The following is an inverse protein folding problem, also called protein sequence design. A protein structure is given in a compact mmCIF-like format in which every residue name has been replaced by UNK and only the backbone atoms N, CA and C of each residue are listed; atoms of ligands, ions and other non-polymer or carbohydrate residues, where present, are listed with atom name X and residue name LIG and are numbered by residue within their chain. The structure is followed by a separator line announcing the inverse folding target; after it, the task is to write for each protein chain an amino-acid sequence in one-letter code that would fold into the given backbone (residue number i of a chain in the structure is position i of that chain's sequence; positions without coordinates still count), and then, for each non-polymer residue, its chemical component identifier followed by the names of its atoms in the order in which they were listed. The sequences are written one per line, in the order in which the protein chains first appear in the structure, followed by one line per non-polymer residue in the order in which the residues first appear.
data_IF_212636210657
#
_entry.id   IF_212636210657
#
_cell.length_a   1.000
_cell.length_b   1.000
_cell.length_c   1.000
_cell.angle_alpha   90.00
_cell.angle_beta   90.00
_cell.angle_gamma   90.00
#
_symmetry.space_group_name_H-M   'P 1'
#
loop_
_entity.id
_entity.type
_entity.pdbx_description
1 polymer ?
#
# COMPACT_ATOMS: atom_id res chain seq x y z
N UNK A 1 25.73 -3.20 -7.59
CA UNK A 1 24.94 -1.75 -6.90
C UNK A 1 25.97 -1.02 -5.55
N UNK A 2 26.82 -0.14 -5.83
CA UNK A 2 27.60 0.66 -4.63
C UNK A 2 26.15 0.93 -3.53
N UNK A 3 26.75 0.03 -2.37
CA UNK A 3 25.48 0.89 -1.04
C UNK A 3 26.61 1.73 -0.46
N UNK A 4 25.45 2.95 -0.72
CA UNK A 4 25.77 4.28 -0.06
C UNK A 4 25.97 4.11 1.55
N UNK A 5 27.42 4.58 2.10
CA UNK A 5 28.00 4.30 3.78
C UNK A 5 26.80 5.10 4.67
N UNK A 6 25.74 5.69 4.12
CA UNK A 6 24.77 6.17 4.89
C UNK A 6 23.84 5.03 5.12
N UNK A 7 23.41 3.74 4.23
CA UNK A 7 22.91 2.97 4.14
C UNK A 7 23.18 1.90 4.87
N UNK A 8 24.29 1.22 4.98
CA UNK A 8 24.83 0.38 5.49
C UNK A 8 24.88 0.33 7.26
N UNK A 9 25.36 1.68 7.22
CA UNK A 9 25.07 1.77 9.33
C UNK A 9 23.43 1.76 9.42
N UNK A 10 22.60 2.32 8.38
CA UNK A 10 21.09 1.91 8.61
C UNK A 10 21.18 0.42 8.84
N UNK A 11 21.49 -0.35 7.90
CA UNK A 11 21.27 -1.97 7.90
C UNK A 11 21.78 -2.47 9.38
N UNK A 12 22.80 -2.20 9.51
CA UNK A 12 23.56 -2.87 11.03
C UNK A 12 22.34 -2.26 12.13
N UNK A 13 21.85 -0.71 12.09
CA UNK A 13 20.92 -0.99 13.03
C UNK A 13 19.75 -1.56 13.11
N UNK A 14 19.07 -1.73 11.93
CA UNK A 14 17.55 -2.05 11.48
C UNK A 14 18.09 -4.13 11.96
N UNK A 15 19.26 -4.34 11.82
CA UNK A 15 19.56 -5.96 12.74
C UNK A 15 19.91 -6.08 13.80
N UNK A 16 20.26 -5.29 14.72
CA UNK A 16 20.32 -5.15 15.51
C UNK A 16 19.22 -5.23 16.93
N UNK A 17 18.19 -4.34 16.47
CA UNK A 17 17.10 -4.26 16.44
C UNK A 17 16.40 -5.57 16.73
N UNK A 18 16.63 -6.34 15.25
CA UNK A 18 15.18 -7.53 15.44
C UNK A 18 15.75 -8.78 15.88
N UNK A 19 15.05 -9.68 16.29
CA UNK A 19 15.77 -11.04 16.78
C UNK A 19 16.21 -11.85 15.29
N UNK A 20 17.13 -12.51 15.58
CA UNK A 20 18.06 -13.12 14.63
C UNK A 20 17.21 -13.78 13.34
N UNK A 21 15.85 -14.46 13.73
CA UNK A 21 15.36 -14.97 12.49
C UNK A 21 14.79 -13.97 11.77
N UNK A 22 14.51 -12.67 11.89
CA UNK A 22 13.93 -11.77 10.81
C UNK A 22 15.14 -10.57 10.50
N UNK A 23 16.59 -10.74 10.51
CA UNK A 23 17.39 -9.81 10.10
C UNK A 23 17.99 -10.13 8.62
N UNK A 24 17.80 -11.49 7.68
CA UNK A 24 16.94 -11.78 6.41
C UNK A 24 16.50 -10.71 5.61
N UNK A 25 15.27 -10.07 6.47
CA UNK A 25 14.72 -9.43 6.44
C UNK A 25 14.64 -7.80 6.19
N UNK A 26 15.72 -7.71 6.55
CA UNK A 26 16.08 -6.25 7.21
C UNK A 26 16.58 -5.56 5.93
N UNK A 27 17.39 -5.78 5.17
CA UNK A 27 17.48 -5.58 3.62
C UNK A 27 16.83 -5.34 2.50
N UNK A 28 15.50 -5.98 2.85
CA UNK A 28 13.99 -6.10 2.13
C UNK A 28 13.65 -4.57 2.52
N UNK A 29 13.76 -4.74 3.76
CA UNK A 29 12.71 -4.02 4.13
C UNK A 29 13.14 -2.29 3.66
N UNK A 30 14.23 -2.08 4.17
CA UNK A 30 15.36 -1.27 4.03
C UNK A 30 14.94 -0.42 2.44
N UNK A 31 15.12 -1.44 1.50
CA UNK A 31 15.04 -0.81 0.38
C UNK A 31 13.87 -0.41 -0.06
N UNK A 32 12.80 -0.82 0.59
CA UNK A 32 11.14 -0.42 0.07
C UNK A 32 10.98 1.08 0.83
N UNK A 33 11.98 1.42 2.17
CA UNK A 33 11.37 1.73 3.36
C UNK A 33 10.94 3.38 3.01
N UNK A 34 9.89 4.19 3.52
CA UNK A 34 9.48 5.31 3.08
C UNK A 34 10.42 6.31 4.40
N UNK A 35 10.50 7.74 3.49
CA UNK A 35 11.86 8.69 4.17
C UNK A 35 11.00 9.06 5.86
N UNK A 36 9.54 8.31 5.98
CA UNK A 36 9.28 8.72 7.50
C UNK A 36 10.41 7.37 8.55
N UNK A 37 9.66 6.39 7.58
CA UNK A 37 10.31 4.58 8.30
C UNK A 37 11.81 5.34 8.37
N UNK A 38 12.46 5.84 7.76
CA UNK A 38 14.07 5.90 7.56
C UNK A 38 14.48 6.75 8.94
N UNK A 39 13.32 7.69 9.30
CA UNK A 39 13.51 8.87 9.99
C UNK A 39 12.95 7.91 11.73
N UNK A 40 12.15 7.64 11.29
CA UNK A 40 11.83 6.89 12.80
C UNK A 40 12.67 6.04 13.06
N UNK A 41 13.25 4.74 12.12
CA UNK A 41 14.81 4.23 12.34
C UNK A 41 15.77 4.80 12.73
N UNK A 42 15.92 6.13 12.81
CA UNK A 42 17.42 7.19 13.44
C UNK A 42 16.86 7.39 14.57
N UNK A 43 15.47 7.55 15.09
CA UNK A 43 14.73 7.68 16.16
C UNK A 43 15.21 6.68 17.51
N UNK A 44 14.77 5.47 16.55
CA UNK A 44 14.70 4.52 17.73
C UNK A 44 16.21 4.18 17.92
N UNK A 45 17.37 4.70 16.48
CA UNK A 45 18.79 4.43 17.11
C UNK A 45 19.30 5.20 18.24
N UNK A 46 18.41 6.17 17.83
CA UNK A 46 18.84 7.43 19.43
C UNK A 46 18.63 6.56 20.97
N UNK A 47 17.00 6.16 20.64
CA UNK A 47 16.92 6.13 21.89
C UNK A 47 17.46 4.86 22.90
N UNK A 48 18.01 3.82 21.59
CA UNK A 48 18.69 2.76 21.94
C UNK A 48 19.92 2.77 22.52
N UNK A 49 20.78 3.82 22.13
CA UNK A 49 22.30 4.27 22.29
C UNK A 49 21.91 5.29 23.76
N UNK A 50 20.44 5.86 23.95
CA UNK A 50 20.44 6.18 25.19
C UNK A 50 19.59 5.48 25.95
N UNK A 51 19.91 4.32 25.86
CA UNK A 51 19.18 3.35 27.12
C UNK A 51 17.87 4.49 27.61
N UNK A 52 16.85 4.53 26.66
CA UNK A 52 15.61 4.90 26.68
C UNK A 52 15.10 6.32 27.61
N UNK A 53 16.19 7.27 27.95
CA UNK A 53 16.35 8.59 28.38
C UNK A 53 16.80 9.59 27.73
N UNK A 54 16.13 9.43 26.61
CA UNK A 54 16.40 10.68 25.39
C UNK A 54 15.22 11.28 25.69
N UNK A 55 15.28 12.51 25.48
CA UNK A 55 14.38 13.16 25.89
C UNK A 55 14.54 14.39 24.30
N UNK A 56 13.47 14.53 23.24
CA UNK A 56 13.84 15.12 21.82
C UNK A 56 13.71 16.18 21.76
N UNK A 57 13.92 17.35 21.81
CA UNK A 57 13.65 18.65 21.99
C UNK A 57 12.63 19.01 20.56
N UNK A 58 11.68 19.30 21.37
CA UNK A 58 10.53 20.03 20.34
C UNK A 58 11.03 20.57 19.32
N UNK A 59 11.02 20.71 17.79
CA UNK A 59 11.42 21.65 17.15
C UNK A 59 10.44 23.16 17.87
N UNK A 60 11.44 24.26 17.93
CA UNK A 60 10.86 25.55 17.80
C UNK A 60 10.15 25.59 16.42
N UNK A 61 10.00 25.29 16.24
CA UNK A 61 8.67 25.70 15.55
C UNK A 61 7.89 27.31 15.46
N UNK A 62 8.60 28.37 14.97
CA UNK A 62 8.19 29.58 14.86
C UNK A 62 7.24 29.54 13.94
N UNK A 63 6.46 29.48 14.23
CA UNK A 63 4.77 29.24 13.60
C UNK A 63 4.73 30.42 11.92
N UNK A 64 4.22 29.71 11.33
CA UNK A 64 4.05 30.08 10.17
C UNK A 64 2.85 30.39 9.69
N UNK A 65 3.17 32.09 9.11
CA UNK A 65 2.15 32.70 8.45
C UNK A 65 0.39 31.45 8.10
N UNK A 66 1.23 30.56 7.40
CA UNK A 66 0.08 29.43 6.63
C UNK A 66 -0.18 28.76 7.75
N UNK A 67 0.33 28.52 8.95
CA UNK A 67 0.01 27.47 10.27
C UNK A 67 -0.87 28.45 10.76
N UNK A 68 -0.71 29.65 11.07
CA UNK A 68 -2.05 30.85 11.39
C UNK A 68 -3.61 30.61 10.98
N UNK A 69 -3.21 31.31 9.25
CA UNK A 69 -4.51 30.61 8.55
C UNK A 69 -4.92 29.73 8.22
N UNK A 70 -4.33 28.32 8.45
CA UNK A 70 -5.14 26.77 8.79
C UNK A 70 -5.42 27.14 10.28
N UNK A 71 -5.16 27.64 11.15
CA UNK A 71 -5.87 27.62 12.35
C UNK A 71 -7.14 28.53 12.63
N UNK A 72 -6.70 29.34 11.74
CA UNK A 72 -8.08 30.09 11.86
C UNK A 72 -9.22 29.84 10.96
N UNK A 73 -8.79 28.86 9.80
CA UNK A 73 -10.26 28.34 9.30
C UNK A 73 -10.96 26.84 10.52
N UNK A 74 -9.59 26.18 10.63
CA UNK A 74 -10.47 25.22 11.98
C UNK A 74 -10.93 25.90 13.22
N UNK A 75 -10.37 26.66 13.75
CA UNK A 75 -11.10 27.53 14.41
C UNK A 75 -12.69 27.90 14.06
N UNK A 76 -12.46 28.58 12.55
CA UNK A 76 -13.89 28.89 12.00
C UNK A 76 -15.44 27.79 11.66
N UNK A 77 -14.44 26.72 10.86
CA UNK A 77 -15.63 25.48 10.98
C UNK A 77 -15.77 24.98 12.22
N UNK A 78 -14.47 25.07 13.23
CA UNK A 78 -15.90 24.83 14.85
C UNK A 78 -16.46 25.25 14.65
N UNK A 79 -16.62 26.76 15.16
CA UNK A 79 -17.64 27.78 15.57
C UNK A 79 -18.60 27.55 14.65
N UNK A 80 -18.77 27.26 13.00
CA UNK A 80 -20.07 27.58 12.64
C UNK A 80 -20.22 26.19 12.58
N UNK A 81 -19.66 24.84 13.40
CA UNK A 81 -20.43 23.72 12.94
C UNK A 81 -21.24 23.55 14.44
N UNK A 82 -22.61 23.03 13.81
CA UNK A 82 -23.97 23.46 14.41
C UNK A 82 -23.78 21.37 15.33
N UNK A 83 -24.60 22.10 16.57
CA UNK A 83 -24.64 21.00 17.16
C UNK A 83 -25.15 19.62 17.15
N UNK A 84 -26.03 19.31 15.84
CA UNK A 84 -26.18 18.47 15.00
C UNK A 84 -24.63 18.02 14.35
N UNK A 85 -24.47 18.40 13.69
CA UNK A 85 -22.80 18.32 13.05
C UNK A 85 -22.12 17.45 14.07
N UNK A 86 -21.62 17.67 15.32
CA UNK A 86 -21.21 17.36 16.23
C UNK A 86 -21.95 16.06 16.63
N UNK A 87 -23.53 15.56 17.20
CA UNK A 87 -23.76 14.74 17.63
C UNK A 87 -24.00 13.95 16.57
N UNK A 88 -24.38 13.97 15.39
CA UNK A 88 -24.88 13.02 14.13
C UNK A 88 -24.42 13.11 12.91
N UNK A 89 -22.99 14.03 13.01
CA UNK A 89 -22.13 13.98 11.56
C UNK A 89 -21.16 12.77 11.44
N UNK A 90 -21.33 12.87 10.29
CA UNK A 90 -20.53 11.64 9.78
C UNK A 90 -18.80 11.71 10.07
N UNK A 91 -18.45 12.63 10.24
CA UNK A 91 -17.18 13.50 10.05
C UNK A 91 -16.32 13.45 11.43
N UNK A 92 -17.50 12.66 12.50
CA UNK A 92 -16.34 12.85 13.80
C UNK A 92 -15.15 11.36 13.99
N UNK A 93 -14.72 11.39 12.79
CA UNK A 93 -13.38 10.64 12.46
C UNK A 93 -12.21 11.72 12.81
N UNK A 94 -11.95 12.16 13.89
CA UNK A 94 -11.10 12.69 14.41
C UNK A 94 -10.17 12.10 14.21
N UNK A 95 -8.96 12.48 13.69
CA UNK A 95 -8.10 12.03 12.97
C UNK A 95 -7.21 11.27 14.45
N UNK A 96 -7.39 10.12 14.45
CA UNK A 96 -7.09 9.61 15.92
C UNK A 96 -5.31 9.57 15.47
N UNK A 97 -4.78 10.56 15.87
CA UNK A 97 -3.26 10.05 15.70
C UNK A 97 -2.41 9.28 16.03
N UNK A 98 -1.94 8.00 14.87
CA UNK A 98 -1.28 6.81 15.06
C UNK A 98 -0.82 6.52 16.30
N UNK A 99 -0.04 7.31 17.07
CA UNK A 99 0.20 7.37 18.66
C UNK A 99 -0.50 7.35 19.78
N UNK A 100 -1.57 7.67 19.01
CA UNK A 100 -2.84 7.77 20.92
C UNK A 100 -3.05 6.27 21.60
N UNK A 101 -2.61 5.03 20.32
CA UNK A 101 -2.88 3.85 21.09
C UNK A 101 -1.88 3.50 21.92
N UNK A 102 -0.72 4.29 22.47
CA UNK A 102 0.55 4.43 23.26
C UNK A 102 -0.26 4.96 24.35
N UNK A 103 -1.21 6.08 24.28
CA UNK A 103 -1.91 5.72 25.24
C UNK A 103 -2.75 5.05 26.30
N UNK A 104 -2.86 3.98 25.63
CA UNK A 104 -3.77 3.23 26.29
C UNK A 104 -3.35 1.66 26.08
N UNK A 105 -2.24 1.37 25.78
CA UNK A 105 -1.70 0.22 24.98
C UNK A 105 -0.02 -0.16 25.56
N UNK A 106 0.43 -0.85 26.01
CA UNK A 106 1.85 -1.19 26.32
C UNK A 106 2.26 -1.91 24.93
N UNK A 107 3.46 -0.81 24.37
CA UNK A 107 4.46 -1.76 23.18
C UNK A 107 4.30 -3.36 23.49
N UNK A 108 4.80 -4.18 24.64
CA UNK A 108 4.71 -5.23 24.77
C UNK A 108 3.88 -6.12 24.19
N UNK A 109 2.75 -5.29 24.05
CA UNK A 109 0.79 -6.07 23.50
C UNK A 109 0.91 -6.28 22.28
N UNK A 110 1.62 -4.74 21.66
CA UNK A 110 1.28 -4.91 20.47
C UNK A 110 1.59 -6.25 19.11
N UNK A 111 1.40 -6.43 18.27
CA UNK A 111 1.51 -7.45 17.25
C UNK A 111 3.09 -6.83 16.74
N UNK A 112 3.69 -5.89 17.10
CA UNK A 112 4.97 -5.25 16.71
C UNK A 112 6.36 -5.92 17.78
N UNK A 113 5.79 -6.35 19.09
CA UNK A 113 6.98 -6.94 19.75
C UNK A 113 7.12 -8.04 19.56
N UNK A 114 6.51 -8.89 18.70
CA UNK A 114 6.95 -10.04 18.18
C UNK A 114 8.39 -10.37 17.33
N UNK A 115 8.19 -9.63 16.89
CA UNK A 115 9.41 -8.98 15.63
C UNK A 115 11.17 -8.37 16.67
N UNK A 116 11.11 -7.83 17.59
CA UNK A 116 12.09 -6.88 18.19
C UNK A 116 12.57 -7.86 18.79
N UNK A 117 13.58 -7.67 19.35
CA UNK A 117 14.94 -7.78 20.80
C UNK A 117 13.96 -7.51 22.43
N UNK A 118 14.17 -8.17 23.41
CA UNK A 118 13.56 -7.73 24.17
C UNK A 118 14.44 -6.56 24.83
N UNK A 119 15.71 -6.44 24.49
CA UNK A 119 16.32 -5.12 25.44
C UNK A 119 15.46 -4.00 24.64
N UNK A 120 15.40 -4.27 23.09
CA UNK A 120 15.09 -2.91 22.30
C UNK A 120 13.83 -2.56 22.85
N UNK A 121 12.94 -3.40 23.40
CA UNK A 121 11.26 -3.40 23.80
C UNK A 121 11.63 -2.58 25.16
N UNK A 122 12.13 -3.11 26.21
CA UNK A 122 12.21 -2.70 27.37
C UNK A 122 12.98 -0.83 27.15
N UNK A 123 14.13 -0.20 26.25
CA UNK A 123 14.25 1.12 26.20
C UNK A 123 13.10 1.73 25.27
N UNK A 124 12.37 1.23 24.22
CA UNK A 124 11.47 1.94 23.49
C UNK A 124 10.26 2.26 24.90
N UNK A 125 9.79 1.22 25.74
CA UNK A 125 8.89 1.43 26.67
C UNK A 125 9.10 2.65 27.71
N UNK A 126 10.57 2.64 27.60
CA UNK A 126 11.10 3.09 28.89
C UNK A 126 11.03 4.64 28.07
N UNK A 127 11.14 4.77 27.30
CA UNK A 127 11.26 6.31 26.51
C UNK A 127 9.67 6.71 26.51
N UNK A 128 8.80 5.61 26.06
CA UNK A 128 7.25 5.93 25.85
C UNK A 128 6.93 6.29 27.07
N UNK A 129 7.14 5.80 28.13
CA UNK A 129 6.56 6.52 29.20
C UNK A 129 6.91 7.99 29.88
N UNK A 130 8.12 8.48 29.16
CA UNK A 130 8.90 9.71 29.36
C UNK A 130 7.71 10.91 28.79
N UNK A 131 6.22 10.08 28.05
CA UNK A 131 5.27 11.13 27.08
C UNK A 131 5.95 12.11 26.74
N UNK A 132 6.94 11.75 25.54
CA UNK A 132 7.54 13.27 24.96
C UNK A 132 6.83 13.72 23.38
N UNK A 133 7.45 14.32 22.54
CA UNK A 133 5.99 14.43 21.83
C UNK A 133 5.65 13.83 21.06
N UNK A 134 4.63 13.84 20.02
CA UNK A 134 3.69 13.08 19.68
C UNK A 134 4.03 12.82 18.41
N UNK A 135 4.98 13.19 17.83
CA UNK A 135 5.32 13.14 16.25
C UNK A 135 6.27 12.29 16.30
N UNK A 136 7.04 12.42 16.84
CA UNK A 136 8.44 11.30 17.15
C UNK A 136 8.14 10.13 17.46
N UNK A 137 6.55 9.76 18.50
CA UNK A 137 5.87 8.35 18.67
C UNK A 137 5.32 7.86 17.46
N UNK A 138 4.79 8.81 16.58
CA UNK A 138 4.20 8.56 15.19
C UNK A 138 5.40 7.71 14.28
N UNK A 139 6.59 8.41 14.24
CA UNK A 139 7.48 8.00 13.33
C UNK A 139 7.83 6.87 13.66
N UNK A 140 8.46 6.56 15.06
CA UNK A 140 8.93 5.55 15.64
C UNK A 140 7.76 4.45 15.73
N UNK A 141 6.18 4.49 15.29
CA UNK A 141 5.50 3.59 15.59
C UNK A 141 4.90 3.33 13.36
N UNK A 142 5.38 4.05 12.65
CA UNK A 142 5.14 4.50 11.25
C UNK A 142 6.16 3.29 10.71
N UNK A 143 7.80 2.86 11.56
CA UNK A 143 8.77 2.55 11.42
C UNK A 143 8.46 1.18 11.77
N UNK A 144 8.14 0.63 13.00
CA UNK A 144 8.03 -0.99 13.64
C UNK A 144 6.80 -1.17 12.59
N UNK A 145 5.50 -0.86 12.16
CA UNK A 145 4.49 -0.75 11.63
C UNK A 145 4.97 -1.29 10.16
N UNK A 146 5.93 -0.62 9.97
CA UNK A 146 6.62 -1.23 7.75
C UNK A 146 7.86 -2.06 8.24
N UNK A 147 8.15 -2.43 9.63
CA UNK A 147 9.26 -3.37 9.46
C UNK A 147 8.13 -4.51 9.69
N UNK A 148 7.45 -4.71 10.93
CA UNK A 148 6.54 -5.66 11.10
C UNK A 148 5.63 -6.08 9.42
N UNK A 149 5.26 -5.13 9.10
CA UNK A 149 4.38 -5.71 7.69
C UNK A 149 5.02 -5.89 6.66
N UNK A 150 6.28 -5.72 6.26
CA UNK A 150 7.19 -6.61 5.57
C UNK A 150 7.34 -7.34 6.09
N UNK A 151 7.70 -8.28 7.48
CA UNK A 151 7.76 -9.32 7.72
C UNK A 151 7.44 -10.49 7.42
N UNK A 152 5.86 -9.60 7.81
CA UNK A 152 4.94 -10.95 7.57
C UNK A 152 4.27 -10.76 5.59
N UNK A 153 4.44 -10.34 5.15
CA UNK A 153 4.27 -10.40 4.15
C UNK A 153 5.29 -11.85 3.31
N UNK A 154 6.49 -11.09 3.95
CA UNK A 154 7.49 -12.25 3.52
C UNK A 154 7.38 -13.32 3.72
N UNK A 155 7.28 -13.84 5.49
CA UNK A 155 6.47 -14.80 5.60
C UNK A 155 5.46 -15.73 5.21
N UNK A 156 4.87 -15.13 4.79
CA UNK A 156 3.29 -15.66 4.55
C UNK A 156 3.06 -15.87 2.80
N UNK A 157 4.45 -15.30 1.74
CA UNK A 157 4.41 -15.58 0.33
C UNK A 157 4.60 -17.32 0.67
N UNK A 158 3.46 -17.60 -0.36
CA UNK A 158 3.51 -19.23 -0.15
C UNK A 158 4.25 -19.88 -1.41
N UNK A 159 5.61 -20.35 -1.12
CA UNK A 159 6.29 -21.39 -1.35
C UNK A 159 5.67 -21.80 -2.87
N UNK A 160 5.61 -21.04 -4.05
CA UNK A 160 5.06 -21.92 -5.12
C UNK A 160 6.28 -22.69 -5.68
N UNK A 161 6.28 -24.23 -5.88
CA UNK A 161 6.77 -24.73 -6.33
C UNK A 161 7.47 -23.99 -7.82
N UNK A 162 7.54 -22.87 -7.98
CA UNK A 162 8.16 -21.89 -9.52
C UNK A 162 9.01 -21.57 -8.40
N UNK A 163 9.30 -20.94 -7.26
CA UNK A 163 10.51 -20.02 -6.30
C UNK A 163 11.18 -20.70 -6.75
N UNK A 164 11.77 -22.34 -6.21
CA UNK A 164 13.23 -22.37 -6.70
C UNK A 164 13.66 -22.24 -8.24
N UNK A 165 12.70 -21.94 -9.12
CA UNK A 165 13.06 -21.18 -10.38
C UNK A 165 12.99 -19.71 -10.58
N UNK A 166 12.21 -18.91 -9.78
CA UNK A 166 12.16 -17.36 -9.57
C UNK A 166 13.45 -16.59 -9.05
N UNK A 167 14.74 -16.92 -9.41
CA UNK A 167 15.27 -16.03 -8.96
C UNK A 167 15.05 -14.47 -9.76
N UNK A 168 14.85 -13.60 -8.35
CA UNK A 168 15.29 -12.21 -8.86
C UNK A 168 16.18 -12.00 -9.80
N UNK A 169 16.95 -12.12 -11.05
CA UNK A 169 17.82 -12.19 -11.40
C UNK A 169 17.74 -10.02 -11.15
N UNK A 170 18.75 -9.76 -10.03
CA UNK A 170 19.32 -8.15 -10.19
C UNK A 170 19.39 -8.05 -11.68
N UNK A 171 19.56 -6.35 -11.48
CA UNK A 171 19.62 -5.95 -12.94
C UNK A 171 21.31 -6.11 -13.65
N UNK A 172 22.15 -6.50 -13.15
CA UNK A 172 23.60 -7.02 -13.20
C UNK A 172 23.80 -8.26 -13.20
N UNK A 173 22.70 -9.54 -13.18
CA UNK A 173 22.59 -10.49 -13.51
C UNK A 173 21.76 -10.86 -14.64
N UNK A 174 20.52 -9.62 -15.29
CA UNK A 174 20.39 -10.48 -16.22
C UNK A 174 21.21 -9.87 -17.56
N UNK A 175 22.31 -8.82 -17.08
CA UNK A 175 22.98 -8.69 -18.33
C UNK A 175 24.24 -9.40 -18.57
N UNK A 176 24.76 -10.16 -17.21
CA UNK A 176 25.23 -11.68 -17.48
C UNK A 176 24.69 -12.29 -18.28
N UNK A 177 23.49 -12.57 -17.86
CA UNK A 177 23.06 -13.88 -18.51
C UNK A 177 22.62 -13.52 -20.39
N UNK A 178 22.82 -12.32 -20.72
CA UNK A 178 22.61 -11.73 -21.98
C UNK A 178 23.63 -12.21 -22.69
N UNK A 179 24.69 -11.65 -21.91
CA UNK A 179 26.44 -11.83 -22.89
C UNK A 179 26.53 -13.33 -22.60
N UNK A 180 26.04 -14.29 -21.76
CA UNK A 180 26.55 -15.83 -22.29
C UNK A 180 25.64 -15.99 -23.55
N UNK A 181 24.81 -15.73 -23.74
CA UNK A 181 23.93 -16.04 -25.25
C UNK A 181 24.51 -15.47 -26.06
N UNK A 182 25.75 -14.35 -26.03
CA UNK A 182 26.43 -13.61 -27.87
C UNK A 182 27.49 -14.85 -28.18
N UNK A 183 27.50 -15.62 -27.22
CA UNK A 183 29.05 -16.50 -27.69
C UNK A 183 28.54 -18.02 -28.06
N UNK A 184 27.41 -18.48 -28.52
CA UNK A 184 27.07 -19.37 -28.65
C UNK A 184 27.18 -19.77 -30.31
N UNK A 185 28.28 -19.70 -30.79
CA UNK A 185 28.68 -19.98 -32.15
C UNK A 185 28.05 -21.46 -32.42
N UNK A 186 26.99 -21.23 -33.26
CA UNK A 186 25.99 -22.82 -33.97
C UNK A 186 26.99 -23.45 -34.83
N UNK A 187 28.07 -24.08 -34.04
CA UNK A 187 28.36 -25.95 -34.85
C UNK A 187 26.97 -26.71 -34.94
N UNK A 188 26.94 -26.67 -36.18
CA UNK A 188 25.93 -27.18 -36.76
C UNK A 188 26.76 -29.09 -36.71
N UNK A 189 25.79 -29.93 -36.33
CA UNK A 189 26.46 -31.34 -36.11
C UNK A 189 26.04 -32.18 -37.34
N UNK A 190 26.69 -32.35 -37.96
CA UNK A 190 26.39 -33.33 -39.36
C UNK A 190 26.44 -34.84 -38.82
N UNK A 191 24.66 -35.16 -39.47
CA UNK A 191 24.81 -37.19 -39.98
C UNK A 191 24.97 -38.00 -39.16
N UNK A 192 24.05 -38.47 -38.61
CA UNK A 192 24.20 -39.85 -38.36
C UNK A 192 22.84 -40.29 -37.87
N UNK A 193 22.06 -41.44 -39.27
CA UNK A 193 20.86 -41.62 -39.13
C UNK A 193 21.13 -43.10 -38.11
N UNK A 194 19.76 -43.20 -37.86
CA UNK A 194 18.83 -45.21 -37.52
C UNK A 194 18.82 -45.04 -35.98
N UNK A 195 17.72 -45.50 -35.09
CA UNK A 195 16.57 -45.86 -36.05
C UNK A 195 15.29 -45.90 -34.84
N UNK A 196 14.15 -45.80 -35.23
CA UNK A 196 12.65 -45.78 -34.75
C UNK A 196 12.46 -46.68 -33.15
N UNK A 197 12.22 -46.29 -32.12
CA UNK A 197 11.05 -46.72 -31.79
C UNK A 197 9.69 -45.14 -31.32
N UNK A 198 8.51 -45.60 -31.83
CA UNK A 198 8.26 -44.31 -31.41
C UNK A 198 7.18 -44.04 -30.27
N UNK A 199 7.20 -42.89 -29.47
CA UNK A 199 6.33 -42.08 -28.49
C UNK A 199 5.73 -41.11 -29.63
N UNK A 200 4.64 -41.09 -29.98
CA UNK A 200 3.96 -39.98 -30.49
C UNK A 200 4.03 -38.46 -30.45
N UNK A 201 5.19 -37.61 -30.48
CA UNK A 201 5.24 -36.15 -30.03
C UNK A 201 4.55 -35.67 -31.36
N UNK A 202 3.74 -35.09 -30.43
CA UNK A 202 2.88 -33.69 -31.22
C UNK A 202 4.07 -33.17 -32.18
N UNK A 203 3.65 -32.85 -33.38
CA UNK A 203 4.71 -31.95 -34.15
C UNK A 203 4.22 -30.63 -33.92
N UNK A 204 5.30 -29.77 -33.60
CA UNK A 204 5.22 -27.95 -33.31
C UNK A 204 5.01 -27.42 -34.77
N UNK A 205 4.39 -27.75 -35.94
CA UNK A 205 4.48 -27.21 -36.77
C UNK A 205 2.77 -26.96 -37.30
N UNK A 206 1.94 -27.27 -36.86
CA UNK A 206 0.47 -27.20 -36.77
C UNK A 206 -0.73 -26.79 -35.50
N UNK A 207 0.02 -25.61 -34.65
CA UNK A 207 -0.63 -25.10 -34.60
C UNK A 207 -0.97 -23.66 -34.71
N UNK A 208 -2.07 -23.41 -36.12
CA UNK A 208 -2.19 -22.21 -36.10
C UNK A 208 -3.32 -22.12 -35.17
N UNK A 209 -2.79 -20.95 -34.40
CA UNK A 209 -3.90 -20.04 -33.57
C UNK A 209 -4.38 -19.33 -34.68
N UNK A 210 -5.76 -19.83 -34.65
CA UNK A 210 -6.94 -18.55 -35.10
C UNK A 210 -6.62 -17.49 -34.16
N UNK A 211 -6.10 -16.13 -34.51
CA UNK A 211 -6.21 -14.98 -33.69
C UNK A 211 -7.66 -14.87 -33.84
N UNK A 212 -8.68 -14.91 -32.80
CA UNK A 212 -9.48 -14.33 -33.41
C UNK A 212 -9.98 -13.26 -34.14
N UNK A 213 -10.45 -12.86 -35.39
CA UNK A 213 -10.71 -12.09 -36.27
C UNK A 213 -10.92 -10.79 -35.31
N UNK A 214 -10.10 -10.10 -34.86
CA UNK A 214 -10.86 -8.82 -34.00
C UNK A 214 -11.98 -8.06 -34.89
N UNK A 215 -13.18 -8.05 -34.99
CA UNK A 215 -14.10 -7.75 -35.62
C UNK A 215 -14.32 -6.33 -35.26
N UNK A 216 -13.60 -4.95 -36.19
CA UNK A 216 -13.55 -4.04 -35.45
C UNK A 216 -14.81 -3.03 -35.18
N UNK A 217 -15.86 -3.97 -35.74
CA UNK A 217 -17.36 -3.54 -35.48
C UNK A 217 -17.99 -3.71 -34.19
N UNK A 218 -17.49 -4.73 -33.68
CA UNK A 218 -18.13 -5.54 -32.42
C UNK A 218 -17.01 -4.89 -31.39
N UNK A 219 -16.05 -4.34 -31.76
CA UNK A 219 -15.39 -3.56 -30.29
C UNK A 219 -16.74 -2.04 -29.58
N UNK A 220 -17.35 -1.10 -30.52
CA UNK A 220 -18.01 -0.51 -30.20
C UNK A 220 -19.26 -0.76 -29.08
N UNK A 221 -19.87 -1.72 -29.32
CA UNK A 221 -20.82 -2.95 -29.03
C UNK A 221 -20.75 -3.62 -27.82
N UNK A 222 -19.44 -3.91 -27.19
CA UNK A 222 -19.03 -4.24 -26.35
C UNK A 222 -18.84 -3.23 -25.34
N UNK A 223 -18.25 -1.98 -25.61
CA UNK A 223 -18.53 -1.17 -24.81
C UNK A 223 -19.18 -0.41 -24.13
N UNK A 224 -20.37 0.09 -25.14
CA UNK A 224 -21.84 -0.43 -24.72
C UNK A 224 -22.27 -0.85 -23.55
N UNK A 225 -22.14 -2.02 -24.05
CA UNK A 225 -22.43 -3.44 -22.82
C UNK A 225 -22.29 -3.00 -22.05
N UNK A 226 -21.08 -3.09 -21.80
CA UNK A 226 -20.04 -2.78 -20.41
C UNK A 226 -20.50 -1.14 -19.79
N UNK A 227 -20.76 -0.49 -20.41
CA UNK A 227 -21.29 1.12 -19.98
C UNK A 227 -23.02 0.76 -19.55
N UNK A 228 -23.76 -0.39 -20.41
CA UNK A 228 -25.05 -0.21 -20.15
C UNK A 228 -25.16 -0.63 -18.77
N UNK A 229 -24.34 -1.69 -17.67
CA UNK A 229 -24.66 -2.15 -16.85
C UNK A 229 -25.51 -3.29 -16.81
N UNK A 230 -25.42 -4.37 -15.95
CA UNK A 230 -26.48 -5.29 -15.44
C UNK A 230 -27.37 -4.62 -15.09
N UNK A 231 -28.52 -4.14 -15.53
CA UNK A 231 -29.76 -3.45 -15.81
C UNK A 231 -30.42 -4.53 -14.70
N UNK A 232 -30.79 -4.76 -13.41
CA UNK A 232 -31.10 -5.69 -12.70
C UNK A 232 -31.02 -5.02 -11.13
N UNK A 233 -30.62 -3.78 -10.86
CA UNK A 233 -30.20 -3.60 -9.31
C UNK A 233 -31.73 -2.76 -9.48
N UNK A 234 -32.82 -2.47 -10.02
CA UNK A 234 -33.90 -1.21 -10.17
C UNK A 234 -35.25 -2.07 -9.69
N UNK A 235 -35.23 -3.56 -10.19
CA UNK A 235 -36.58 -4.22 -10.32
C UNK A 235 -37.29 -4.45 -8.74
N UNK A 236 -36.54 -3.87 -8.19
CA UNK A 236 -37.23 -4.69 -6.73
C UNK A 236 -37.62 -3.58 -5.74
N UNK A 237 -37.45 -2.35 -6.01
CA UNK A 237 -38.24 -1.39 -5.86
C UNK A 237 -39.69 -0.88 -6.80
N UNK A 238 -39.84 -0.88 -7.62
CA UNK A 238 -40.85 -0.59 -8.51
C UNK A 238 -42.58 -1.36 -8.06
N UNK A 239 -42.57 -2.14 -7.35
CA UNK A 239 -43.84 -2.98 -6.98
C UNK A 239 -43.98 -2.21 -5.17
N UNK A 240 -43.79 -1.40 -4.75
CA UNK A 240 -44.37 -0.36 -3.14
C UNK A 240 -45.64 -0.12 -4.06
N UNK A 241 -46.94 -0.90 -3.82
CA UNK A 241 -47.81 -0.70 -3.51
C UNK A 241 -48.19 0.68 -3.22
N UNK A 242 -49.44 1.31 -4.05
CA UNK A 242 -49.96 2.84 -3.79
C UNK A 242 -50.86 2.92 -2.26
N UNK A 243 -50.10 3.01 -1.42
CA UNK A 243 -50.20 3.17 0.12
C UNK A 243 -49.80 5.14 0.59
N UNK A 244 -50.95 5.24 0.42
CA UNK A 244 -51.19 6.16 1.33
C UNK A 244 -49.66 6.94 1.63
N UNK A 245 -49.09 7.90 1.18
CA UNK A 245 -47.61 9.14 1.21
C UNK A 245 -48.20 9.89 2.70
N UNK A 246 -47.68 10.08 3.47
CA UNK A 246 -48.04 11.32 4.37
C UNK A 246 -47.92 12.77 4.22
N UNK A 247 -48.73 13.54 4.59
CA UNK A 247 -48.51 14.59 3.97
C UNK A 247 -47.13 15.65 4.25
N UNK A 248 -46.43 14.60 5.07
CA UNK A 248 -45.02 15.95 5.39
C UNK A 248 -43.85 15.36 4.04
N UNK A 249 -44.01 14.07 3.51
CA UNK A 249 -43.93 13.66 2.07
C UNK A 249 -44.03 14.38 0.80
N UNK A 250 -45.28 14.47 1.24
CA UNK A 250 -45.49 16.04 -0.50
C UNK A 250 -44.92 17.36 0.18
N UNK A 251 -44.47 17.38 1.20
CA UNK A 251 -43.85 18.85 1.34
C UNK A 251 -42.55 18.73 0.42
N UNK A 252 -41.98 17.75 0.38
CA UNK A 252 -40.76 17.53 -0.08
C UNK A 252 -40.24 17.24 -1.85
N UNK A 253 -41.96 16.61 -2.31
CA UNK A 253 -41.90 16.63 -3.66
C UNK A 253 -41.68 18.01 -4.44
N UNK A 254 -40.72 18.65 -4.86
CA UNK A 254 -40.37 19.19 -5.75
C UNK A 254 -40.97 19.06 -6.95
N UNK A 255 -41.60 20.37 -7.02
CA UNK A 255 -42.28 19.99 -8.49
C UNK A 255 -40.82 19.76 -9.78
N UNK A 256 -40.86 18.69 -9.93
CA UNK A 256 -40.09 18.13 -11.42
C UNK A 256 -40.65 18.97 -12.24
N UNK A 257 -40.62 20.14 -12.82
CA UNK A 257 -40.79 21.08 -14.05
C UNK A 257 -39.53 19.98 -15.06
N UNK A 258 -39.75 19.48 -16.19
CA UNK A 258 -38.71 18.94 -17.13
C UNK A 258 -38.03 19.72 -18.30
N UNK A 259 -37.45 20.70 -17.52
CA UNK A 259 -36.30 21.60 -17.88
C UNK A 259 -35.13 20.59 -18.82
N UNK A 260 -35.53 20.42 -19.92
CA UNK A 260 -34.37 20.20 -20.82
C UNK A 260 -33.43 21.47 -20.99
N UNK A 261 -32.48 20.87 -20.65
CA UNK A 261 -31.03 22.07 -21.47
C UNK A 261 -29.51 20.90 -20.67
N UNK A 262 -28.63 20.52 -21.62
CA UNK A 262 -27.28 20.04 -21.68
C UNK A 262 -26.53 20.89 -20.55
N UNK A 263 -26.26 20.23 -19.51
CA UNK A 263 -25.27 20.79 -18.98
C UNK A 263 -24.17 19.67 -19.17
N UNK A 264 -22.63 20.01 -19.66
CA UNK A 264 -21.20 19.02 -20.04
C UNK A 264 -20.79 18.16 -18.61
N UNK A 265 -20.39 16.55 -19.04
CA UNK A 265 -20.14 16.45 -17.66
C UNK A 265 -18.59 16.48 -17.34
N UNK A 266 -18.50 17.46 -16.25
CA UNK A 266 -17.07 17.31 -15.96
C UNK A 266 -16.81 16.23 -14.86
N UNK A 267 -16.04 15.27 -15.92
CA UNK A 267 -15.42 14.21 -15.16
C UNK A 267 -14.24 13.88 -15.62
N UNK A 268 -12.99 14.79 -14.91
CA UNK A 268 -11.40 14.55 -15.89
C UNK A 268 -11.40 13.55 -14.10
N UNK A 269 -11.84 12.61 -14.03
CA UNK A 269 -11.33 11.34 -13.07
C UNK A 269 -10.09 10.59 -13.21
N UNK A 270 -8.68 11.07 -13.79
CA UNK A 270 -7.45 10.47 -13.58
C UNK A 270 -7.70 9.10 -13.08
N UNK A 271 -7.66 7.74 -13.39
CA UNK A 271 -7.54 6.57 -12.53
C UNK A 271 -6.25 6.29 -12.60
N UNK A 272 -5.26 6.71 -11.71
CA UNK A 272 -3.75 6.20 -12.10
C UNK A 272 -4.06 4.47 -11.21
N UNK A 273 -3.45 3.65 -11.72
CA UNK A 273 -3.51 1.97 -11.80
C UNK A 273 -2.09 2.10 -11.29
N UNK A 274 -1.86 1.96 -9.83
CA UNK A 274 -0.14 1.74 -9.35
C UNK A 274 0.16 0.01 -9.78
N UNK A 275 0.47 -0.21 -11.20
CA UNK A 275 1.22 -1.19 -11.10
C UNK A 275 2.11 -1.54 -10.13
N UNK A 276 1.85 -2.57 -9.51
CA UNK A 276 2.95 -2.76 -8.37
C UNK A 276 4.03 -3.81 -9.00
N UNK A 277 5.42 -3.20 -8.91
CA UNK A 277 6.40 -4.36 -9.72
C UNK A 277 6.87 -6.09 -8.45
#
# INVERSE_FOLDING_TARGET
MEISPKLTNSLEFAESILLPNYKKYAKHWLANATKNEIKGLKIISYIIKCEGKKRFKRPSMKPRISDLRAAENDIRKESMRSHYDIEFGVEQLKHISGSAILRYRKLSELSFSTILTKEALIYLERWIQLRDSEEYQTLLLNCLRGIYSCIKIQQNLPVTQTQESFYWYSAEDQERVKQSNRNFVQTAPTFYKRSRRALSSINPGDITFEIPAYDRSMSKERKLSGLRGNGDFTSWISNLNTGKVSLYQDSFSTHFSPIRSGRKSDFNTSVIIKVVP
#
